data_IF_504083374850
#
_entry.id   IF_504083374850
#
_cell.length_a   1.000
_cell.length_b   1.000
_cell.length_c   1.000
_cell.angle_alpha   90.00
_cell.angle_beta   90.00
_cell.angle_gamma   90.00
#
_symmetry.space_group_name_H-M   'P 1'
#
loop_
_entity.id
_entity.type
_entity.pdbx_description
1 polymer ?
#
# COMPACT_ATOMS: atom_id res chain seq x y z
N UNK A 1 34.05 10.98 -59.88
CA UNK A 1 32.21 9.87 -58.85
C UNK A 1 32.67 10.24 -57.86
N UNK A 2 32.22 10.44 -56.84
CA UNK A 2 32.28 10.50 -55.52
C UNK A 2 30.73 10.22 -55.18
N UNK A 3 31.08 9.78 -54.01
CA UNK A 3 29.85 10.01 -52.91
C UNK A 3 29.32 8.29 -52.73
N UNK A 4 28.65 8.08 -51.81
CA UNK A 4 27.60 7.38 -50.75
C UNK A 4 27.39 6.01 -50.94
N UNK A 5 28.47 4.99 -49.76
CA UNK A 5 27.89 4.04 -49.20
C UNK A 5 28.43 3.90 -47.83
N UNK A 6 27.60 4.96 -46.97
CA UNK A 6 26.59 4.90 -46.18
C UNK A 6 26.78 4.27 -44.97
N UNK A 7 27.04 4.46 -44.03
CA UNK A 7 26.51 4.80 -43.01
C UNK A 7 26.65 3.26 -42.05
N UNK A 8 27.49 2.47 -42.07
CA UNK A 8 27.09 1.00 -41.43
C UNK A 8 28.46 1.14 -40.36
N UNK A 9 29.28 1.85 -40.04
CA UNK A 9 30.16 1.96 -39.63
C UNK A 9 30.02 2.76 -38.12
N UNK A 10 28.99 3.58 -38.73
CA UNK A 10 28.23 4.82 -37.12
C UNK A 10 27.35 4.73 -36.92
N UNK A 11 26.90 3.30 -36.88
CA UNK A 11 25.56 3.00 -36.47
C UNK A 11 25.60 2.04 -34.98
N UNK A 12 26.90 1.52 -35.18
CA UNK A 12 26.95 0.65 -34.18
C UNK A 12 27.97 0.94 -32.54
N UNK A 13 27.84 2.10 -32.87
CA UNK A 13 28.62 2.28 -31.24
C UNK A 13 27.53 3.23 -30.56
N UNK A 14 26.32 3.32 -30.62
CA UNK A 14 25.40 3.73 -30.20
C UNK A 14 24.16 2.67 -29.33
N UNK A 15 24.52 1.86 -29.84
CA UNK A 15 23.31 0.54 -29.36
C UNK A 15 23.39 -0.65 -28.63
N UNK A 16 24.98 -0.86 -27.94
CA UNK A 16 24.39 -1.78 -26.87
C UNK A 16 24.40 -1.09 -25.39
N UNK A 17 23.33 -0.24 -25.21
CA UNK A 17 22.46 -0.21 -24.27
C UNK A 17 21.69 -1.40 -24.10
N UNK A 18 22.62 -2.15 -24.22
CA UNK A 18 21.33 -4.05 -24.19
C UNK A 18 21.29 -3.78 -22.61
N UNK A 19 20.05 -3.78 -22.51
CA UNK A 19 19.11 -3.88 -20.62
C UNK A 19 19.65 -3.93 -19.61
N UNK A 20 20.35 -3.40 -19.25
CA UNK A 20 20.28 -3.22 -17.52
C UNK A 20 19.37 -2.69 -17.36
N UNK A 21 17.99 -2.60 -17.35
CA UNK A 21 16.67 -2.51 -16.70
C UNK A 21 15.28 -3.15 -17.41
N UNK A 22 15.27 -4.04 -17.53
CA UNK A 22 13.99 -5.00 -17.94
C UNK A 22 14.03 -6.02 -16.55
N UNK A 23 13.50 -6.04 -15.38
CA UNK A 23 12.75 -7.06 -15.02
C UNK A 23 13.45 -8.07 -14.58
N UNK A 24 14.35 -8.72 -13.40
CA UNK A 24 13.92 -10.06 -13.03
C UNK A 24 14.70 -10.96 -12.54
N UNK A 25 15.67 -11.87 -13.78
CA UNK A 25 16.55 -12.54 -13.66
C UNK A 25 17.69 -12.71 -14.30
N UNK A 26 18.83 -11.56 -13.77
CA UNK A 26 20.16 -11.67 -13.94
C UNK A 26 20.57 -11.39 -12.95
N UNK A 27 20.84 -11.84 -12.45
CA UNK A 27 22.31 -11.87 -11.77
C UNK A 27 23.95 -12.74 -11.94
N UNK A 28 23.22 -13.72 -12.20
CA UNK A 28 24.48 -14.86 -11.92
C UNK A 28 24.26 -14.49 -14.01
N UNK A 29 23.36 -14.37 -15.05
CA UNK A 29 23.51 -14.39 -16.46
C UNK A 29 24.53 -13.17 -16.73
N UNK A 30 24.70 -12.12 -15.77
CA UNK A 30 25.02 -11.03 -16.50
C UNK A 30 27.05 -11.16 -15.41
N UNK A 31 26.63 -11.77 -14.85
CA UNK A 31 28.13 -12.49 -14.04
C UNK A 31 28.78 -12.81 -15.41
N UNK A 32 28.16 -14.43 -15.99
CA UNK A 32 28.79 -15.19 -16.93
C UNK A 32 29.41 -14.54 -18.04
N UNK A 33 28.13 -13.35 -18.54
CA UNK A 33 28.63 -12.45 -19.93
C UNK A 33 29.57 -11.50 -19.95
N UNK A 34 29.97 -10.99 -18.05
CA UNK A 34 30.95 -10.33 -18.02
C UNK A 34 32.15 -10.93 -18.16
N UNK A 35 32.29 -12.27 -17.60
CA UNK A 35 33.66 -13.30 -17.88
C UNK A 35 33.24 -13.66 -19.02
N UNK A 36 32.33 -14.09 -20.26
CA UNK A 36 32.73 -14.01 -21.25
C UNK A 36 33.56 -12.99 -22.53
N UNK A 37 32.88 -11.71 -21.98
CA UNK A 37 33.44 -10.87 -22.59
C UNK A 37 35.14 -10.45 -21.99
N UNK A 38 35.47 -10.70 -21.06
CA UNK A 38 36.68 -10.71 -20.58
C UNK A 38 37.58 -11.83 -20.87
N UNK A 39 36.99 -12.90 -21.08
CA UNK A 39 37.89 -13.95 -21.86
C UNK A 39 37.84 -13.75 -23.30
N UNK A 40 37.16 -13.41 -24.13
CA UNK A 40 37.52 -12.91 -25.64
C UNK A 40 37.99 -11.86 -25.79
N UNK A 41 38.29 -10.80 -24.80
CA UNK A 41 39.21 -9.83 -24.94
C UNK A 41 40.41 -9.93 -25.03
N UNK A 42 40.76 -11.07 -23.75
CA UNK A 42 41.74 -11.35 -23.28
C UNK A 42 42.12 -12.36 -25.00
N UNK A 43 41.24 -12.95 -25.52
CA UNK A 43 42.04 -13.71 -26.75
C UNK A 43 42.21 -12.96 -28.27
N UNK A 44 41.90 -11.98 -28.02
CA UNK A 44 42.03 -10.70 -29.07
C UNK A 44 43.39 -9.91 -28.86
N UNK A 45 43.22 -9.62 -27.59
CA UNK A 45 44.78 -8.41 -27.45
C UNK A 45 44.56 -8.14 -25.88
N UNK A 46 45.91 -7.82 -25.41
CA UNK A 46 46.07 -6.99 -24.08
C UNK A 46 45.50 -6.15 -23.98
N UNK A 47 45.26 -5.08 -25.05
CA UNK A 47 44.99 -3.68 -25.14
C UNK A 47 43.64 -3.93 -24.82
N UNK A 48 42.81 -4.21 -25.54
CA UNK A 48 41.60 -4.59 -25.44
C UNK A 48 41.20 -5.05 -23.79
N UNK A 49 41.77 -6.10 -23.45
CA UNK A 49 41.54 -6.71 -22.20
C UNK A 49 41.86 -5.74 -21.39
N UNK A 50 42.61 -4.47 -21.49
CA UNK A 50 43.21 -3.46 -20.23
C UNK A 50 41.73 -2.71 -20.37
N UNK A 51 41.51 -2.21 -21.12
CA UNK A 51 40.14 -1.07 -21.78
C UNK A 51 39.10 -1.67 -21.09
N UNK A 52 38.60 -2.68 -21.81
CA UNK A 52 37.20 -3.67 -21.31
C UNK A 52 37.69 -3.94 -19.51
N UNK A 53 38.56 -4.37 -19.15
CA UNK A 53 38.53 -4.37 -17.46
C UNK A 53 38.45 -2.72 -16.53
N UNK A 54 39.10 -1.60 -17.73
CA UNK A 54 38.71 -0.43 -16.93
C UNK A 54 37.72 0.24 -17.34
N UNK A 55 36.71 -0.03 -17.79
CA UNK A 55 35.11 -0.25 -18.15
C UNK A 55 34.41 -0.28 -17.34
N UNK A 56 34.87 -1.79 -16.77
CA UNK A 56 34.26 -3.10 -15.89
C UNK A 56 34.56 -2.42 -14.38
N UNK A 57 35.74 -2.01 -14.14
CA UNK A 57 35.96 -1.33 -12.44
C UNK A 57 35.03 0.12 -12.89
N UNK A 58 34.83 1.07 -13.60
CA UNK A 58 34.55 2.11 -13.35
C UNK A 58 32.73 1.82 -13.33
N UNK A 59 31.82 0.80 -13.92
CA UNK A 59 30.88 0.46 -13.35
C UNK A 59 30.43 -0.08 -12.43
N UNK A 60 31.63 -0.97 -11.70
CA UNK A 60 31.30 -1.38 -10.55
C UNK A 60 31.74 -0.38 -9.21
N UNK A 61 32.31 0.64 -9.45
CA UNK A 61 32.53 1.89 -8.48
C UNK A 61 31.53 2.46 -8.79
N UNK A 62 30.51 2.49 -9.34
CA UNK A 62 29.91 3.63 -10.16
C UNK A 62 28.49 2.87 -9.54
N UNK A 63 28.22 1.69 -9.19
CA UNK A 63 27.09 1.11 -8.60
C UNK A 63 27.48 0.56 -6.71
N UNK A 64 28.89 0.91 -6.90
CA UNK A 64 29.22 0.59 -5.37
C UNK A 64 28.66 1.87 -4.20
N UNK A 65 28.35 3.28 -5.33
CA UNK A 65 27.75 4.26 -4.74
C UNK A 65 26.29 4.37 -4.68
N UNK A 66 25.82 3.33 -5.30
CA UNK A 66 23.80 3.02 -5.54
C UNK A 66 24.12 2.37 -4.16
N UNK A 67 24.38 1.79 -3.64
CA UNK A 67 23.94 0.77 -2.37
C UNK A 67 25.37 0.74 -1.20
N UNK A 68 25.86 1.94 -0.97
CA UNK A 68 27.09 2.56 0.02
C UNK A 68 25.68 2.76 1.18
N UNK A 69 24.66 3.37 0.97
CA UNK A 69 24.07 4.08 2.44
C UNK A 69 23.21 3.14 2.85
N UNK A 70 23.35 2.04 2.60
CA UNK A 70 22.15 0.69 3.19
C UNK A 70 22.83 1.07 4.39
N UNK A 71 24.17 0.67 4.64
CA UNK A 71 24.95 0.46 6.00
C UNK A 71 24.87 1.82 7.35
N UNK A 72 23.80 3.14 6.60
CA UNK A 72 23.64 3.58 7.42
C UNK A 72 21.98 3.81 7.76
N UNK A 73 21.57 3.82 9.24
CA UNK A 73 20.02 3.74 9.65
C UNK A 73 19.22 4.92 8.87
N UNK A 74 19.85 5.97 9.10
CA UNK A 74 19.05 7.30 8.46
C UNK A 74 18.55 7.08 6.64
N UNK A 75 19.26 5.64 6.03
CA UNK A 75 18.47 5.93 4.89
C UNK A 75 17.21 4.79 4.74
N UNK A 76 17.58 3.94 5.89
CA UNK A 76 16.08 3.01 5.85
C UNK A 76 14.87 3.45 6.16
N UNK A 77 15.32 4.70 7.01
CA UNK A 77 14.10 5.71 7.90
C UNK A 77 13.32 6.50 6.88
N UNK A 78 14.25 6.52 5.58
CA UNK A 78 13.38 7.63 4.14
C UNK A 78 13.18 7.24 3.19
N UNK A 79 14.04 5.45 3.22
CA UNK A 79 13.38 4.99 1.90
C UNK A 79 12.13 4.36 1.24
N UNK A 80 12.35 4.56 -0.29
CA UNK A 80 10.74 3.76 -0.28
C UNK A 80 10.80 2.29 -0.47
N UNK A 81 9.91 1.60 -0.69
CA UNK A 81 9.81 0.26 -0.83
C UNK A 81 10.52 0.08 -2.24
N UNK A 82 10.53 0.93 -3.69
CA UNK A 82 11.04 1.08 -4.75
C UNK A 82 12.42 1.27 -4.90
N UNK A 83 12.93 1.92 -3.72
CA UNK A 83 13.95 2.22 -3.85
C UNK A 83 15.21 0.96 -3.06
N UNK A 84 14.40 0.46 -2.09
CA UNK A 84 15.18 -0.87 -0.94
C UNK A 84 15.04 -1.87 -2.22
N UNK A 85 13.84 -2.33 -3.14
CA UNK A 85 13.72 -3.19 -3.92
C UNK A 85 15.29 -2.73 -5.30
N UNK A 86 15.41 -1.56 -5.51
CA UNK A 86 16.26 -1.18 -6.25
C UNK A 86 18.18 -1.15 -6.11
N UNK A 87 18.38 -1.09 -4.92
CA UNK A 87 19.35 -0.94 -3.81
C UNK A 87 20.06 -2.59 -3.83
N UNK A 88 18.46 -3.50 -3.32
CA UNK A 88 18.70 -4.32 -3.06
C UNK A 88 19.19 -5.30 -4.38
N UNK A 89 18.60 -5.45 -6.05
CA UNK A 89 19.34 -5.84 -7.05
C UNK A 89 20.18 -5.33 -7.25
N UNK A 90 20.92 -3.79 -7.21
CA UNK A 90 22.58 -3.65 -7.81
C UNK A 90 22.98 -4.38 -6.54
N UNK A 91 23.31 -4.49 -5.37
CA UNK A 91 23.70 -5.15 -4.51
C UNK A 91 23.95 -6.39 -4.84
N UNK A 92 22.72 -7.23 -5.63
CA UNK A 92 22.79 -8.55 -5.93
C UNK A 92 23.12 -9.02 -7.20
N UNK A 93 23.42 -7.71 -7.63
CA UNK A 93 23.73 -7.96 -9.44
C UNK A 93 25.30 -7.99 -9.30
N UNK A 94 25.99 -7.57 -8.10
CA UNK A 94 27.57 -7.11 -8.39
C UNK A 94 28.12 -8.00 -7.04
N UNK A 95 27.46 -9.04 -6.44
CA UNK A 95 27.93 -9.56 -5.64
C UNK A 95 29.10 -11.10 -5.46
N UNK A 96 29.18 -11.57 -6.95
CA UNK A 96 30.21 -12.22 -7.09
C UNK A 96 31.55 -11.03 -7.14
N UNK A 97 31.79 -10.54 -7.90
CA UNK A 97 32.76 -9.82 -7.89
C UNK A 97 32.78 -8.62 -7.16
N UNK A 98 32.32 -7.98 -6.34
CA UNK A 98 32.13 -7.04 -5.55
C UNK A 98 31.86 -7.80 -3.50
N UNK A 99 33.02 -7.71 -3.05
CA UNK A 99 32.68 -8.44 -1.46
C UNK A 99 31.64 -7.33 -0.57
N UNK A 100 32.01 -5.99 -1.37
CA UNK A 100 31.08 -5.10 -0.70
C UNK A 100 29.47 -5.42 -0.79
N UNK A 101 29.49 -5.47 -2.35
CA UNK A 101 28.08 -5.50 -2.71
C UNK A 101 27.62 -6.57 -2.08
N UNK A 102 28.06 -8.20 -1.58
CA UNK A 102 28.34 -9.21 -1.11
C UNK A 102 27.36 -8.98 0.32
N UNK A 103 28.75 -8.05 1.17
CA UNK A 103 27.63 -7.46 2.50
C UNK A 103 26.68 -6.90 2.85
N UNK A 104 26.76 -5.60 1.51
CA UNK A 104 25.09 -4.34 0.99
C UNK A 104 23.96 -5.48 1.13
N UNK A 105 24.01 -6.90 0.57
CA UNK A 105 23.05 -7.94 0.11
C UNK A 105 22.18 -8.27 1.82
N UNK A 106 23.55 -8.85 2.15
CA UNK A 106 23.51 -9.73 3.44
C UNK A 106 22.62 -8.34 4.37
N UNK A 107 23.20 -7.38 5.25
CA UNK A 107 22.71 -6.08 5.50
C UNK A 107 21.10 -5.96 5.23
N UNK A 108 21.14 -5.75 3.88
CA UNK A 108 19.49 -5.66 3.09
C UNK A 108 18.52 -6.58 3.85
N UNK A 109 18.80 -8.04 3.93
CA UNK A 109 18.18 -9.54 4.19
C UNK A 109 18.02 -8.90 5.72
N UNK A 110 18.95 -8.77 6.40
CA UNK A 110 18.57 -8.82 7.75
C UNK A 110 17.69 -7.44 8.12
N UNK A 111 17.88 -6.49 7.37
CA UNK A 111 17.21 -5.03 7.78
C UNK A 111 15.63 -5.29 7.21
N UNK A 112 14.97 -6.04 6.22
CA UNK A 112 14.41 -6.43 5.80
C UNK A 112 13.41 -7.11 6.56
N UNK A 113 13.88 -8.62 7.52
CA UNK A 113 13.36 -9.28 8.10
C UNK A 113 13.13 -8.32 9.22
N UNK A 114 13.59 -7.77 9.86
CA UNK A 114 13.72 -6.73 10.73
C UNK A 114 13.13 -6.04 10.95
N UNK A 115 12.83 -5.36 9.87
CA UNK A 115 11.58 -4.00 9.66
C UNK A 115 10.56 -4.40 9.09
N UNK A 116 10.35 -5.76 8.06
CA UNK A 116 9.06 -5.82 7.44
C UNK A 116 8.82 -7.11 7.76
N UNK A 117 9.15 -7.85 8.66
CA UNK A 117 9.20 -9.48 9.06
C UNK A 117 9.17 -10.24 7.66
N UNK A 118 9.72 -10.14 6.29
CA UNK A 118 10.17 -10.34 5.22
C UNK A 118 10.92 -11.15 4.56
N UNK A 119 11.43 -12.52 5.40
CA UNK A 119 12.25 -13.49 4.77
C UNK A 119 12.82 -13.65 2.98
N UNK A 120 13.47 -12.89 2.97
CA UNK A 120 14.44 -13.23 1.75
C UNK A 120 15.55 -14.23 1.48
N UNK A 121 15.35 -15.50 0.37
CA UNK A 121 15.86 -16.55 0.58
C UNK A 121 17.37 -15.88 0.27
N UNK A 122 18.34 -16.76 0.95
CA UNK A 122 19.70 -16.82 0.23
C UNK A 122 19.99 -17.42 -0.58
N UNK A 123 19.26 -18.40 -1.61
CA UNK A 123 19.91 -19.92 -0.96
C UNK A 123 19.63 -19.91 -3.20
N UNK A 124 20.10 -18.78 -3.38
CA UNK A 124 20.31 -18.57 -5.00
C UNK A 124 18.71 -18.74 -5.37
N UNK A 125 17.77 -18.97 -5.38
CA UNK A 125 16.27 -18.60 -5.31
C UNK A 125 16.63 -16.91 -5.81
N UNK A 126 15.71 -16.73 -7.26
CA UNK A 126 16.35 -15.53 -8.08
C UNK A 126 14.90 -14.52 -7.36
N UNK A 127 15.31 -14.07 -6.44
CA UNK A 127 13.85 -12.54 -6.14
C UNK A 127 14.58 -11.76 -6.77
N UNK A 128 14.07 -10.89 -7.34
CA UNK A 128 14.19 -9.39 -8.34
C UNK A 128 13.78 -8.39 -7.02
N UNK A 129 14.45 -7.35 -7.69
CA UNK A 129 14.20 -5.87 -6.75
C UNK A 129 12.86 -5.49 -6.32
N UNK A 130 12.14 -5.80 -7.74
CA UNK A 130 10.31 -5.67 -8.16
C UNK A 130 10.02 -6.29 -6.76
N UNK A 131 10.20 -7.64 -7.23
CA UNK A 131 9.41 -8.71 -5.87
C UNK A 131 9.94 -7.94 -4.31
N UNK A 132 10.96 -7.54 -4.26
CA UNK A 132 11.39 -7.06 -2.68
C UNK A 132 10.69 -6.14 -2.61
N UNK A 133 10.38 -5.03 -3.29
CA UNK A 133 10.08 -4.04 -3.39
C UNK A 133 8.30 -3.81 -3.43
N UNK A 134 7.52 -4.71 -3.87
CA UNK A 134 5.74 -4.86 -3.47
C UNK A 134 6.04 -5.82 -2.50
N UNK A 135 7.01 -6.70 -1.75
CA UNK A 135 6.76 -7.59 -0.57
C UNK A 135 6.68 -6.35 0.26
N UNK A 136 7.73 -5.08 0.44
CA UNK A 136 7.78 -4.53 1.34
C UNK A 136 6.72 -3.29 1.69
N UNK A 137 6.54 -2.97 0.24
CA UNK A 137 4.92 -2.33 0.47
C UNK A 137 3.99 -2.68 0.75
N UNK A 138 3.81 -4.39 0.40
CA UNK A 138 2.36 -5.30 1.33
C UNK A 138 2.34 -5.02 2.96
N UNK A 139 3.63 -4.96 3.22
CA UNK A 139 4.01 -4.85 4.64
C UNK A 139 3.56 -3.37 5.07
N UNK A 140 4.22 -2.63 4.45
CA UNK A 140 4.07 -1.32 5.14
C UNK A 140 2.28 -0.38 4.49
N UNK A 141 1.65 -1.10 3.69
CA UNK A 141 0.04 -1.38 3.60
C UNK A 141 -1.07 -2.23 4.33
N UNK A 142 -0.05 -3.08 4.83
CA UNK A 142 -0.82 -3.85 6.07
C UNK A 142 -0.73 -3.33 7.30
N UNK A 143 0.45 -2.72 7.66
CA UNK A 143 0.95 -1.56 9.04
C UNK A 143 -0.36 -0.52 9.13
N UNK A 144 -0.02 0.03 8.01
CA UNK A 144 -1.13 1.43 7.78
C UNK A 144 -2.68 0.92 8.02
N UNK A 145 -3.10 -0.52 7.25
CA UNK A 145 -4.35 -0.76 7.24
C UNK A 145 -4.88 -0.91 8.86
N UNK A 146 -4.11 -1.54 9.79
CA UNK A 146 -3.78 -2.12 11.21
C UNK A 146 -3.66 -1.22 12.10
N UNK A 147 -3.09 0.45 11.71
CA UNK A 147 -3.10 1.48 12.32
C UNK A 147 -4.62 2.04 12.06
N UNK A 148 -4.99 1.94 10.99
CA UNK A 148 -6.49 2.85 10.70
C UNK A 148 -7.55 1.79 11.19
N UNK A 149 -7.77 0.76 11.13
CA UNK A 149 -8.77 -0.25 12.06
C UNK A 149 -8.59 0.53 13.76
N UNK A 150 -7.37 0.47 14.16
CA UNK A 150 -7.42 0.64 15.75
C UNK A 150 -8.08 1.70 15.94
N UNK A 151 -7.69 2.83 15.15
CA UNK A 151 -8.24 4.12 14.93
C UNK A 151 -9.64 4.44 14.60
N UNK A 152 -9.92 3.61 13.69
CA UNK A 152 -11.83 3.52 13.43
C UNK A 152 -12.50 3.08 14.71
N UNK A 153 -12.09 1.99 15.36
CA UNK A 153 -12.58 1.32 16.32
C UNK A 153 -12.60 2.28 17.62
N UNK A 154 -11.35 3.55 17.90
CA UNK A 154 -11.20 4.27 19.02
C UNK A 154 -12.32 4.99 18.80
N UNK A 155 -12.50 5.92 16.97
CA UNK A 155 -13.40 6.68 17.27
C UNK A 155 -15.25 6.32 17.36
N UNK A 156 -15.55 5.31 17.00
CA UNK A 156 -16.73 4.82 17.24
C UNK A 156 -16.71 4.21 18.85
N UNK A 157 -16.07 4.24 19.31
CA UNK A 157 -16.18 3.77 21.11
C UNK A 157 -16.69 5.37 21.70
N UNK A 158 -15.89 6.11 21.31
CA UNK A 158 -15.57 7.71 21.67
C UNK A 158 -17.37 7.82 20.95
N UNK A 159 -17.55 8.24 19.73
CA UNK A 159 -19.10 8.35 19.35
C UNK A 159 -20.26 6.80 20.10
N UNK A 160 -19.93 6.42 20.73
CA UNK A 160 -20.63 5.08 21.42
C UNK A 160 -21.18 6.17 22.91
N UNK A 161 -19.87 6.49 23.54
CA UNK A 161 -19.87 7.57 24.38
C UNK A 161 -20.59 8.65 24.65
N UNK A 162 -20.51 9.30 23.73
CA UNK A 162 -20.77 10.89 23.54
C UNK A 162 -22.71 10.54 23.17
N UNK A 163 -23.18 9.51 22.48
CA UNK A 163 -24.68 9.03 22.21
C UNK A 163 -24.64 8.38 23.63
N UNK A 164 -24.07 8.11 24.46
CA UNK A 164 -24.72 7.67 25.51
C UNK A 164 -25.28 8.63 26.48
N UNK A 165 -24.00 9.93 26.61
CA UNK A 165 -24.05 10.66 27.65
C UNK A 165 -25.01 12.03 26.70
N UNK A 166 -25.50 12.23 25.44
CA UNK A 166 -26.74 12.64 24.82
C UNK A 166 -28.25 12.22 25.46
N UNK A 167 -27.91 10.95 25.42
CA UNK A 167 -29.06 10.13 26.03
C UNK A 167 -29.42 10.28 27.45
N UNK A 168 -28.34 10.70 28.59
CA UNK A 168 -28.33 11.17 30.27
C UNK A 168 -28.74 12.31 29.71
N UNK A 169 -28.07 13.52 29.42
CA UNK A 169 -28.47 15.08 29.39
C UNK A 169 -30.15 14.83 29.03
N UNK A 170 -30.82 14.41 27.80
CA UNK A 170 -31.88 13.97 27.40
C UNK A 170 -32.84 13.95 28.46
N UNK A 171 -32.66 13.10 29.41
CA UNK A 171 -33.56 12.52 30.75
C UNK A 171 -33.47 13.53 31.59
N UNK A 172 -31.92 13.49 32.02
CA UNK A 172 -32.41 15.25 32.92
C UNK A 172 -32.69 16.44 32.76
N UNK A 173 -32.50 16.58 31.45
CA UNK A 173 -33.44 18.29 30.49
C UNK A 173 -35.30 17.72 30.83
N UNK A 174 -35.69 16.00 30.39
CA UNK A 174 -36.82 16.03 30.89
C UNK A 174 -37.41 16.19 31.98
N UNK A 175 -36.98 15.41 33.21
CA UNK A 175 -37.06 15.49 34.65
C UNK A 175 -36.93 17.07 35.16
N UNK A 176 -35.98 17.95 34.50
CA UNK A 176 -35.80 19.17 35.16
C UNK A 176 -37.10 20.01 34.76
N UNK A 177 -37.54 19.65 33.48
CA UNK A 177 -38.70 20.37 32.67
C UNK A 177 -39.94 20.04 33.32
N UNK A 178 -40.09 18.54 33.81
CA UNK A 178 -41.31 18.03 34.94
C UNK A 178 -41.17 18.94 36.21
N UNK A 179 -39.97 18.61 36.85
CA UNK A 179 -39.89 19.69 38.02
C UNK A 179 -40.42 21.08 37.89
N UNK A 180 -40.35 21.61 37.35
CA UNK A 180 -40.37 23.07 37.13
C UNK A 180 -42.05 22.97 36.69
N UNK A 181 -42.67 22.15 36.02
CA UNK A 181 -44.07 22.04 36.08
C UNK A 181 -44.93 22.01 37.17
N UNK A 182 -44.34 21.12 38.20
CA UNK A 182 -45.01 21.04 39.41
C UNK A 182 -44.53 21.96 41.03
N UNK A 183 -43.29 22.73 40.27
CA UNK A 183 -42.72 23.65 41.20
C UNK A 183 -43.00 25.12 41.65
N UNK A 184 -43.82 25.08 42.81
CA UNK A 184 -45.06 26.22 43.49
C UNK A 184 -43.98 27.01 43.07
N UNK A 185 -42.73 27.42 43.84
CA UNK A 185 -41.24 28.47 43.82
C UNK A 185 -40.91 29.41 42.41
N UNK A 186 -41.23 30.71 42.13
CA UNK A 186 -40.75 31.13 41.13
C UNK A 186 -39.27 31.58 40.38
N UNK A 187 -38.20 31.52 41.88
CA UNK A 187 -37.28 31.37 41.85
C UNK A 187 -36.76 29.66 41.06
N UNK A 188 -37.05 28.57 42.04
CA UNK A 188 -37.08 27.12 41.88
C UNK A 188 -37.24 26.61 40.61
N UNK A 189 -38.35 26.81 39.80
CA UNK A 189 -38.96 26.82 38.33
C UNK A 189 -37.50 27.43 37.63
N UNK A 190 -37.82 28.85 37.14
CA UNK A 190 -36.77 28.80 36.86
C UNK A 190 -35.08 28.35 36.80
N UNK A 191 -34.67 28.16 37.98
CA UNK A 191 -33.63 27.75 38.07
C UNK A 191 -33.84 26.23 37.29
N UNK A 192 -34.61 25.45 37.56
CA UNK A 192 -35.37 24.46 36.88
C UNK A 192 -35.22 24.45 35.40
N UNK A 193 -35.72 25.45 34.94
CA UNK A 193 -35.96 25.68 32.84
C UNK A 193 -34.78 25.93 32.70
N UNK A 194 -33.78 26.63 33.56
CA UNK A 194 -32.35 26.63 32.80
C UNK A 194 -31.41 26.06 32.83
N UNK A 195 -31.19 24.79 34.41
CA UNK A 195 -31.03 23.43 33.81
C UNK A 195 -31.32 22.75 32.68
N UNK A 196 -32.93 22.82 32.48
CA UNK A 196 -33.10 21.85 31.43
C UNK A 196 -32.73 22.36 29.67
N UNK A 197 -32.50 23.49 29.86
CA UNK A 197 -32.11 24.40 28.66
C UNK A 197 -30.32 24.38 28.51
N UNK A 198 -30.16 23.95 29.52
CA UNK A 198 -28.47 23.42 29.55
C UNK A 198 -28.18 22.21 29.39
N UNK A 199 -28.89 21.24 29.89
CA UNK A 199 -28.87 19.67 29.28
C UNK A 199 -29.46 19.90 27.92
N UNK A 200 -30.53 20.32 27.22
CA UNK A 200 -30.24 19.66 25.80
C UNK A 200 -29.40 20.60 24.76
N UNK A 201 -28.70 21.59 25.54
CA UNK A 201 -27.53 22.24 24.82
C UNK A 201 -26.54 21.43 24.93
N UNK A 202 -26.16 20.65 25.65
CA UNK A 202 -25.05 19.97 26.16
C UNK A 202 -25.01 18.25 25.50
N UNK A 203 -26.44 17.73 25.35
CA UNK A 203 -26.93 16.72 24.58
C UNK A 203 -26.74 16.81 22.92
N UNK A 204 -27.50 18.31 22.47
CA UNK A 204 -26.81 18.26 21.21
C UNK A 204 -26.02 18.82 21.18
N UNK A 205 -24.54 19.03 21.54
CA UNK A 205 -23.61 19.25 21.54
C UNK A 205 -22.65 18.33 20.96
N UNK A 206 -23.13 16.97 22.30
CA UNK A 206 -22.71 15.90 22.49
C UNK A 206 -22.82 14.88 21.05
N UNK A 207 -24.00 15.15 20.75
CA UNK A 207 -24.57 14.28 19.18
C UNK A 207 -23.87 15.19 18.17
N UNK A 208 -23.56 15.55 17.98
CA UNK A 208 -23.03 16.95 17.08
C UNK A 208 -21.14 17.00 16.96
N UNK A 209 -20.89 16.30 17.85
CA UNK A 209 -19.50 15.40 18.13
C UNK A 209 -19.17 14.11 18.13
N UNK A 210 -20.50 13.36 18.31
CA UNK A 210 -20.34 11.74 18.11
C UNK A 210 -20.65 11.86 16.37
N UNK A 211 -21.65 12.12 15.94
CA UNK A 211 -21.75 12.20 14.32
C UNK A 211 -20.53 12.53 13.30
N UNK A 212 -19.71 13.52 13.58
CA UNK A 212 -18.35 13.63 13.44
C UNK A 212 -17.78 12.80 13.61
N UNK A 213 -17.79 11.65 14.58
CA UNK A 213 -16.53 11.05 14.52
C UNK A 213 -17.04 9.13 13.97
N UNK A 214 -18.04 9.30 14.03
CA UNK A 214 -19.09 8.03 13.71
C UNK A 214 -19.45 7.88 12.28
N UNK A 215 -19.63 8.99 11.08
CA UNK A 215 -19.47 8.83 9.67
C UNK A 215 -19.92 9.86 9.26
N UNK A 216 -19.27 11.29 9.54
CA UNK A 216 -19.59 12.43 8.54
C UNK A 216 -19.10 12.20 6.75
N UNK A 217 -19.56 13.30 6.11
CA UNK A 217 -18.88 13.23 4.61
C UNK A 217 -18.28 14.01 4.56
N UNK A 218 -17.66 14.94 5.76
CA UNK A 218 -16.32 15.22 5.98
C UNK A 218 -14.88 14.34 6.13
N UNK A 219 -15.60 13.03 6.80
CA UNK A 219 -14.28 12.44 6.82
C UNK A 219 -14.07 11.59 5.82
N UNK A 220 -14.91 11.62 4.75
CA UNK A 220 -15.41 11.21 3.30
C UNK A 220 -14.45 12.00 2.25
N UNK A 221 -15.06 13.63 2.64
CA UNK A 221 -13.83 14.04 1.76
C UNK A 221 -12.80 14.58 2.36
N UNK A 222 -11.81 14.38 3.53
CA UNK A 222 -10.77 14.58 4.20
C UNK A 222 -10.30 13.18 3.40
N UNK A 223 -11.12 11.99 3.22
CA UNK A 223 -10.62 10.70 2.96
C UNK A 223 -10.10 10.79 1.50
N UNK A 224 -10.76 11.88 0.61
CA UNK A 224 -10.52 11.50 -0.72
C UNK A 224 -9.66 12.69 -0.96
N UNK A 225 -9.48 13.72 -0.43
CA UNK A 225 -8.06 14.76 -0.97
C UNK A 225 -7.12 14.51 -0.18
N UNK A 226 -7.34 13.24 0.61
CA UNK A 226 -5.86 12.47 0.97
C UNK A 226 -5.34 11.52 -0.05
N UNK A 227 -6.49 10.68 -0.89
CA UNK A 227 -5.75 9.64 -2.07
C UNK A 227 -6.01 11.08 -3.13
N UNK A 228 -6.46 11.78 -3.28
CA UNK A 228 -5.80 12.74 -4.49
C UNK A 228 -4.81 13.37 -4.15
N UNK A 229 -4.08 13.92 -2.75
CA UNK A 229 -2.80 14.29 -2.99
C UNK A 229 -1.48 13.30 -3.30
N UNK A 230 -2.36 11.98 -2.89
CA UNK A 230 -1.40 10.98 -3.30
C UNK A 230 -1.24 10.86 -4.93
N UNK A 231 -2.11 11.35 -5.96
CA UNK A 231 -2.03 11.13 -7.24
C UNK A 231 -3.21 9.98 -7.56
N UNK A 232 -3.93 9.28 -7.09
CA UNK A 232 -4.96 8.54 -7.43
C UNK A 232 -5.83 8.94 -8.46
N UNK A 233 -6.00 8.48 -9.37
CA UNK A 233 -7.60 8.78 -10.41
C UNK A 233 -8.30 8.74 -9.63
N UNK A 234 -9.28 9.75 -10.23
CA UNK A 234 -10.38 10.12 -9.48
C UNK A 234 -11.44 8.66 -9.67
N UNK A 235 -11.41 7.82 -10.75
CA UNK A 235 -12.12 6.75 -10.64
C UNK A 235 -11.40 5.64 -9.89
N UNK A 236 -10.59 5.70 -9.21
CA UNK A 236 -10.46 4.80 -8.12
C UNK A 236 -10.55 5.26 -6.53
N UNK A 237 -10.76 6.75 -6.89
CA UNK A 237 -11.10 7.20 -5.50
C UNK A 237 -12.27 7.00 -5.28
N UNK A 238 -13.15 7.61 -6.37
CA UNK A 238 -14.39 7.05 -6.38
C UNK A 238 -15.02 5.42 -6.08
N UNK A 239 -14.38 4.35 -6.78
CA UNK A 239 -14.27 3.00 -6.56
C UNK A 239 -14.31 2.38 -4.81
N UNK A 240 -13.21 3.60 -4.11
CA UNK A 240 -12.97 3.63 -2.46
C UNK A 240 -13.68 3.83 -1.96
N UNK A 241 -14.47 5.10 -2.44
CA UNK A 241 -15.61 5.97 -1.47
C UNK A 241 -17.04 5.12 -1.07
N UNK A 242 -17.34 4.65 -2.67
CA UNK A 242 -18.61 3.89 -2.64
C UNK A 242 -18.52 2.62 -2.01
N UNK A 243 -17.15 1.97 -1.35
CA UNK A 243 -16.78 0.84 -0.63
C UNK A 243 -16.86 1.48 0.99
N UNK A 244 -16.66 2.12 1.11
CA UNK A 244 -16.99 2.80 2.62
C UNK A 244 -18.34 3.21 2.61
N UNK A 245 -19.02 4.03 1.54
CA UNK A 245 -20.40 4.07 1.96
C UNK A 245 -21.07 2.60 2.17
N UNK A 246 -20.75 1.69 1.26
CA UNK A 246 -21.37 0.59 1.49
C UNK A 246 -21.39 -0.52 2.88
N UNK A 247 -20.41 0.16 4.13
CA UNK A 247 -19.75 -0.62 5.15
C UNK A 247 -20.37 0.39 6.07
N UNK A 248 -20.77 1.42 5.96
CA UNK A 248 -21.40 2.73 6.96
C UNK A 248 -22.48 2.76 7.36
N UNK A 249 -23.23 1.50 7.11
CA UNK A 249 -25.13 1.65 7.64
C UNK A 249 -25.06 1.35 9.16
N UNK A 250 -25.57 2.16 9.83
CA UNK A 250 -25.45 2.13 11.48
C UNK A 250 -26.56 0.90 11.55
N UNK A 251 -26.25 0.06 12.58
CA UNK A 251 -26.83 -0.64 13.46
C UNK A 251 -28.64 -0.15 12.98
N UNK A 252 -28.74 0.93 13.58
CA UNK A 252 -30.43 1.62 13.26
C UNK A 252 -30.55 1.65 12.27
N UNK A 253 -30.11 2.48 11.55
CA UNK A 253 -30.31 2.24 9.87
C UNK A 253 -30.85 0.82 9.11
N UNK A 254 -30.33 -0.13 9.59
CA UNK A 254 -30.90 -1.14 8.80
C UNK A 254 -32.24 -1.89 9.33
N UNK A 255 -32.72 -1.40 10.46
CA UNK A 255 -34.03 -1.72 10.63
C UNK A 255 -35.31 -0.62 9.88
N UNK A 256 -34.71 0.48 9.46
CA UNK A 256 -35.99 1.34 8.93
C UNK A 256 -36.20 1.00 7.72
N UNK A 257 -35.42 0.04 7.09
CA UNK A 257 -35.07 0.02 5.25
C UNK A 257 -35.40 -1.82 5.18
N UNK A 258 -35.82 -2.52 6.06
CA UNK A 258 -36.05 -4.31 6.30
C UNK A 258 -37.22 -4.37 5.52
N UNK A 259 -37.83 -4.17 4.58
CA UNK A 259 -38.28 -4.70 3.30
C UNK A 259 -37.62 -5.96 2.79
N UNK A 260 -38.15 -7.28 2.47
CA UNK A 260 -37.65 -8.40 2.43
C UNK A 260 -37.47 -8.50 0.83
N UNK A 261 -35.96 -7.72 0.49
CA UNK A 261 -35.42 -7.81 -0.79
C UNK A 261 -35.36 -8.88 -1.22
N UNK A 262 -36.26 -9.47 -2.50
CA UNK A 262 -36.43 -10.70 -3.47
C UNK A 262 -34.77 -11.22 -3.73
N UNK A 263 -34.20 -12.46 -3.58
CA UNK A 263 -33.43 -13.01 -3.94
C UNK A 263 -33.07 -13.21 -5.42
N UNK A 264 -31.97 -12.52 -6.09
CA UNK A 264 -32.16 -12.88 -7.35
C UNK A 264 -32.02 -14.05 -8.10
N UNK A 265 -32.69 -14.22 -8.60
CA UNK A 265 -33.22 -15.50 -9.53
C UNK A 265 -31.78 -16.23 -10.62
N UNK A 266 -31.97 -17.35 -10.33
CA UNK A 266 -30.62 -18.14 -10.62
C UNK A 266 -30.69 -18.77 -12.24
N UNK A 267 -29.99 -17.87 -12.56
CA UNK A 267 -30.10 -18.41 -14.42
C UNK A 267 -30.03 -19.94 -14.71
N UNK A 268 -30.88 -20.57 -15.06
CA UNK A 268 -30.61 -21.45 -15.37
C UNK A 268 -29.62 -22.03 -16.83
N UNK A 269 -28.47 -22.74 -16.24
CA UNK A 269 -27.71 -23.08 -17.23
C UNK A 269 -28.44 -24.26 -18.13
N UNK A 270 -29.01 -24.01 -19.30
CA UNK A 270 -29.06 -25.92 -19.89
C UNK A 270 -27.82 -25.89 -20.75
N UNK A 271 -27.23 -26.81 -20.76
CA UNK A 271 -26.21 -27.86 -21.07
C UNK A 271 -26.85 -28.88 -22.08
N UNK A 272 -26.29 -28.82 -23.27
CA UNK A 272 -26.32 -29.45 -24.65
C UNK A 272 -26.46 -31.01 -24.53
N UNK A 273 -27.61 -31.96 -24.59
CA UNK A 273 -27.45 -33.47 -24.95
C UNK A 273 -26.54 -33.87 -25.80
N UNK A 274 -25.66 -34.57 -24.88
CA UNK A 274 -24.66 -35.83 -25.99
C UNK A 274 -25.48 -37.03 -25.58
N UNK A 275 -26.03 -37.61 -26.81
CA UNK A 275 -26.15 -38.99 -26.45
C UNK A 275 -25.40 -40.07 -26.68
N UNK A 276 -24.75 -40.89 -26.14
CA UNK A 276 -24.52 -42.33 -26.89
C UNK A 276 -24.45 -43.55 -25.62
N UNK A 277 -25.82 -44.11 -26.54
CA UNK A 277 -26.05 -45.74 -26.85
C UNK A 277 -24.61 -46.66 -26.25
N UNK A 278 -24.52 -47.68 -26.29
CA UNK A 278 -24.81 -48.53 -25.65
C UNK A 278 -24.13 -49.40 -24.65
N UNK A 279 -24.71 -50.27 -23.62
CA UNK A 279 -24.81 -51.86 -23.68
C UNK A 279 -25.44 -52.39 -22.42
N UNK A 280 -26.27 -53.31 -22.44
CA UNK A 280 -26.59 -54.95 -21.71
C UNK A 280 -27.78 -55.15 -22.02
N UNK A 281 -27.84 -56.10 -22.64
CA UNK A 281 -28.74 -57.28 -22.95
C UNK A 281 -29.05 -58.28 -24.25
N UNK A 282 -28.22 -59.58 -24.45
CA UNK A 282 -28.37 -60.10 -24.69
C UNK A 282 -27.89 -60.50 -26.28
#
# INVERSE_FOLDING_TARGET
>A
MAEESDGIEEAFEGQMRMVAMTAARAGEMFARAREDAMRRAQQKSDREARELASRFEAEKQLARAQYADVHRAEWWDRATPDEIGQRFQTARAWQQEDPEAARAEQQMRGEIKSRYDIDVPADGRAVSGAEVGTAVQGSVDQDRAAAERTRAERERAEALLLDADANRDDRDADAARSAAEFEPDAEERERAIVEATQRDTSSTAARDKGEVLYDSAERRDATAQELQKQGMSEKAIAARMHEDIGQATPPGAAVKNGGPKKAPKARKVSGPQRAQQAELGR
#
